data_IF_834458375207
#
_entry.id   IF_834458375207
#
_cell.length_a   1.000
_cell.length_b   1.000
_cell.length_c   1.000
_cell.angle_alpha   90.00
_cell.angle_beta   90.00
_cell.angle_gamma   90.00
#
_symmetry.space_group_name_H-M   'P 1'
#
loop_
_entity.id
_entity.type
_entity.pdbx_description
1 polymer ?
#
# COMPACT_ATOMS: atom_id res chain seq x y z
N UNK A 1 36.15 -14.63 -10.41
CA UNK A 1 35.34 -13.69 -11.75
C UNK A 1 34.90 -12.62 -10.97
N UNK A 2 35.44 -11.32 -10.72
CA UNK A 2 34.58 -9.77 -10.47
C UNK A 2 33.05 -9.74 -11.10
N UNK A 3 32.63 -9.87 -10.14
CA UNK A 3 31.16 -8.90 -10.30
C UNK A 3 30.96 -7.62 -10.79
N UNK A 4 31.53 -7.20 -12.11
CA UNK A 4 31.84 -5.68 -12.68
C UNK A 4 30.08 -4.94 -12.57
N UNK A 5 30.62 -4.39 -11.05
CA UNK A 5 29.29 -3.04 -10.64
C UNK A 5 28.65 -2.43 -11.66
N UNK A 6 29.50 -2.34 -12.95
CA UNK A 6 28.97 -1.55 -14.41
C UNK A 6 27.84 -2.82 -15.05
N UNK A 7 28.02 -4.24 -14.96
CA UNK A 7 27.19 -5.14 -15.56
C UNK A 7 25.95 -5.40 -14.14
N UNK A 8 26.18 -5.04 -13.14
CA UNK A 8 25.07 -5.02 -12.02
C UNK A 8 23.99 -4.05 -12.24
N UNK A 9 24.88 -2.98 -12.63
CA UNK A 9 23.98 -1.33 -12.96
C UNK A 9 22.80 -1.61 -14.01
N UNK A 10 23.47 -2.00 -15.29
CA UNK A 10 22.69 -2.44 -16.21
C UNK A 10 22.05 -3.79 -16.82
N UNK A 11 22.45 -4.40 -15.33
CA UNK A 11 21.32 -5.62 -15.55
C UNK A 11 19.73 -5.44 -14.35
N UNK A 12 19.81 -4.06 -14.15
CA UNK A 12 18.66 -3.57 -13.17
C UNK A 12 18.79 -4.14 -11.73
N UNK A 13 19.99 -4.89 -11.29
CA UNK A 13 20.02 -5.16 -9.95
C UNK A 13 21.06 -4.37 -8.75
N UNK A 14 21.19 -3.36 -9.53
CA UNK A 14 21.73 -1.96 -8.58
C UNK A 14 20.56 -1.58 -7.73
N UNK A 15 19.87 -1.76 -6.46
CA UNK A 15 19.01 -0.70 -6.15
C UNK A 15 19.46 0.88 -5.50
N UNK A 16 18.68 1.87 -5.83
CA UNK A 16 19.45 3.07 -5.11
C UNK A 16 18.97 3.09 -4.07
N UNK A 17 19.20 4.32 -3.72
CA UNK A 17 18.46 4.53 -2.36
C UNK A 17 17.50 5.37 -2.66
N UNK A 18 17.58 6.16 -3.54
CA UNK A 18 16.11 6.90 -4.35
C UNK A 18 14.99 6.33 -4.73
N UNK A 19 15.45 4.47 -5.19
CA UNK A 19 13.97 3.79 -5.19
C UNK A 19 14.06 3.24 -3.97
N UNK A 20 14.67 2.90 -2.86
CA UNK A 20 13.51 3.09 -1.36
C UNK A 20 12.99 4.16 -1.12
N UNK A 21 13.75 5.22 -1.21
CA UNK A 21 12.88 6.75 -0.44
C UNK A 21 12.02 6.95 -1.06
N UNK A 22 11.81 6.62 -2.39
CA UNK A 22 10.40 6.78 -3.66
C UNK A 22 9.67 5.81 -2.90
N UNK A 23 9.70 4.18 -2.71
CA UNK A 23 8.82 3.09 -2.38
C UNK A 23 8.17 3.95 -0.94
N UNK A 24 8.73 4.64 0.05
CA UNK A 24 8.76 5.09 1.55
C UNK A 24 7.60 6.12 1.21
N UNK A 25 7.73 7.14 0.08
CA UNK A 25 6.76 7.69 0.04
C UNK A 25 5.55 7.36 -0.37
N UNK A 26 5.42 6.82 -1.45
CA UNK A 26 4.11 5.95 -1.82
C UNK A 26 3.38 4.62 -0.55
N UNK A 27 4.16 4.44 0.59
CA UNK A 27 3.68 3.73 1.82
C UNK A 27 3.33 5.13 2.63
N UNK A 28 3.90 6.41 2.39
CA UNK A 28 2.92 7.05 3.16
C UNK A 28 2.03 7.91 2.86
N UNK A 29 1.87 7.65 1.38
CA UNK A 29 0.68 8.34 0.94
C UNK A 29 -0.41 7.13 1.00
N UNK A 30 -0.16 6.22 0.77
CA UNK A 30 -0.90 5.03 1.07
C UNK A 30 -1.68 5.21 2.23
N UNK A 31 -0.97 4.97 3.42
CA UNK A 31 -1.41 5.22 4.71
C UNK A 31 -2.49 6.20 4.95
N UNK A 32 -1.64 7.31 4.29
CA UNK A 32 -2.70 8.84 4.46
C UNK A 32 -4.08 8.39 3.95
N UNK A 33 -4.25 7.90 2.84
CA UNK A 33 -5.37 7.49 1.77
C UNK A 33 -6.13 6.35 2.74
N UNK A 34 -5.63 5.69 3.42
CA UNK A 34 -6.65 4.36 4.04
C UNK A 34 -6.77 4.92 5.42
N UNK A 35 -5.97 5.95 5.92
CA UNK A 35 -6.55 7.16 7.43
C UNK A 35 -7.71 7.71 7.10
N UNK A 36 -7.56 8.37 6.01
CA UNK A 36 -8.98 9.29 4.96
C UNK A 36 -10.28 8.88 4.97
N UNK A 37 -10.13 7.51 4.47
CA UNK A 37 -11.04 6.19 3.91
C UNK A 37 -11.92 5.93 5.16
N UNK A 38 -11.28 5.95 6.65
CA UNK A 38 -11.39 5.42 7.77
C UNK A 38 -12.15 6.06 8.33
N UNK A 39 -11.49 7.40 8.44
CA UNK A 39 -12.49 8.54 8.59
C UNK A 39 -13.20 8.96 8.79
N UNK A 40 -13.32 9.21 6.82
CA UNK A 40 -14.79 9.40 5.92
C UNK A 40 -15.98 8.81 6.29
N UNK A 41 -15.46 7.22 6.42
CA UNK A 41 -16.63 5.97 6.65
C UNK A 41 -18.05 6.47 7.38
N UNK A 42 -17.41 6.95 8.46
CA UNK A 42 -18.76 7.05 9.43
C UNK A 42 -19.45 7.67 8.80
N UNK A 43 -19.29 9.04 7.96
CA UNK A 43 -20.28 9.85 8.06
C UNK A 43 -20.69 9.46 6.28
N UNK A 44 -19.72 9.09 5.29
CA UNK A 44 -20.47 8.75 3.60
C UNK A 44 -21.65 7.06 4.38
N UNK A 45 -21.53 6.48 5.18
CA UNK A 45 -22.41 5.38 5.05
C UNK A 45 -23.08 5.13 6.60
N UNK A 46 -24.05 6.28 6.52
CA UNK A 46 -24.72 6.07 7.88
C UNK A 46 -25.18 4.50 8.63
N UNK A 47 -25.30 4.36 9.65
CA UNK A 47 -25.71 3.15 10.29
C UNK A 47 -27.39 2.60 9.54
N UNK A 48 -27.39 1.10 9.62
CA UNK A 48 -28.40 0.44 9.14
C UNK A 48 -29.99 1.26 9.82
N UNK A 49 -30.79 2.01 9.25
CA UNK A 49 -32.17 2.79 9.69
C UNK A 49 -32.79 1.89 10.22
N UNK A 50 -32.96 1.72 11.79
CA UNK A 50 -33.67 1.17 12.70
C UNK A 50 -35.12 1.09 12.47
N UNK A 51 -35.56 2.14 11.57
CA UNK A 51 -37.17 2.79 11.39
C UNK A 51 -37.85 3.05 10.32
N UNK A 52 -37.17 2.84 9.35
CA UNK A 52 -37.68 3.02 8.02
C UNK A 52 -38.29 1.83 7.32
N UNK A 53 -39.68 2.31 6.88
CA UNK A 53 -40.76 1.46 6.95
C UNK A 53 -41.11 1.74 5.58
N UNK A 54 -40.44 1.65 4.57
CA UNK A 54 -41.46 1.66 2.66
C UNK A 54 -40.44 0.91 1.94
N UNK A 55 -40.78 0.54 0.94
CA UNK A 55 -40.33 0.07 -0.45
C UNK A 55 -38.87 0.66 -0.65
N UNK A 56 -39.44 2.06 -1.20
CA UNK A 56 -38.04 2.79 -1.26
C UNK A 56 -36.98 2.86 -0.08
N UNK A 57 -37.34 2.84 0.92
CA UNK A 57 -36.18 2.49 2.49
C UNK A 57 -35.44 1.36 1.67
N UNK A 58 -36.39 -0.04 2.15
CA UNK A 58 -35.71 -0.93 1.57
C UNK A 58 -34.89 -1.28 0.65
N UNK A 59 -34.92 -0.55 -0.83
CA UNK A 59 -34.23 -0.63 -1.51
C UNK A 59 -32.74 0.40 -1.66
N UNK A 60 -33.34 1.30 -0.47
CA UNK A 60 -31.96 2.21 0.26
C UNK A 60 -31.18 1.31 0.72
N UNK A 61 -31.50 0.54 1.49
CA UNK A 61 -30.68 -0.40 2.70
C UNK A 61 -29.74 -1.26 1.77
N UNK A 62 -30.26 -2.13 1.00
CA UNK A 62 -29.85 -3.07 -0.09
C UNK A 62 -28.42 -1.93 -0.62
N UNK A 63 -29.15 -0.83 -1.08
CA UNK A 63 -27.77 -0.20 -2.11
C UNK A 63 -26.35 0.06 -0.70
N UNK A 64 -26.74 0.70 0.43
CA UNK A 64 -25.77 1.03 1.04
C UNK A 64 -25.32 -0.55 1.71
N UNK A 65 -25.83 -1.48 1.93
CA UNK A 65 -25.11 -2.52 1.93
C UNK A 65 -24.45 -3.03 0.86
N UNK A 66 -24.22 -2.89 -0.13
CA UNK A 66 -23.37 -3.09 -1.17
C UNK A 66 -22.41 -2.41 -1.40
N UNK A 67 -22.62 -0.80 -1.07
CA UNK A 67 -21.78 0.06 -0.86
C UNK A 67 -20.66 -0.09 0.48
N UNK A 68 -21.44 -1.04 1.36
CA UNK A 68 -20.73 -0.72 2.58
C UNK A 68 -20.00 -2.60 2.05
N UNK A 69 -20.05 -3.16 1.60
CA UNK A 69 -19.29 -4.66 1.20
C UNK A 69 -18.41 -4.21 0.24
N UNK A 70 -18.24 -3.04 -0.69
CA UNK A 70 -17.50 -2.62 -1.62
C UNK A 70 -16.49 -1.51 -1.17
N UNK A 71 -16.62 -1.18 0.15
CA UNK A 71 -15.85 0.28 0.44
C UNK A 71 -14.76 -1.02 1.53
N UNK A 72 -15.57 -2.13 2.31
CA UNK A 72 -14.70 -2.79 2.89
C UNK A 72 -13.81 -4.03 2.01
N UNK A 73 -14.06 -3.99 0.99
CA UNK A 73 -13.16 -4.98 -0.01
C UNK A 73 -12.07 -3.71 -0.51
N UNK A 74 -12.45 -2.35 -0.97
CA UNK A 74 -11.20 -1.71 -1.19
C UNK A 74 -10.24 -1.28 0.31
N UNK A 75 -10.96 -0.96 1.03
CA UNK A 75 -10.38 -0.68 2.49
C UNK A 75 -9.40 -1.98 2.60
N UNK A 76 -9.68 -3.00 2.33
CA UNK A 76 -8.83 -4.48 2.50
C UNK A 76 -7.73 -4.64 1.19
N UNK A 77 -8.19 -4.27 0.23
CA UNK A 77 -7.16 -4.33 -1.02
C UNK A 77 -5.94 -3.03 -0.79
N UNK A 78 -6.42 -2.08 -0.02
CA UNK A 78 -5.41 -1.03 0.19
C UNK A 78 -4.27 -1.34 1.48
N UNK A 79 -4.79 -1.87 2.65
CA UNK A 79 -4.52 -2.79 3.30
C UNK A 79 -3.39 -3.49 3.17
N UNK A 80 -3.86 -4.72 1.96
CA UNK A 80 -2.82 -5.44 1.31
C UNK A 80 -1.62 -4.79 0.33
N UNK A 81 -2.03 -3.92 -0.12
CA UNK A 81 -1.13 -2.80 -0.76
C UNK A 81 0.54 -2.75 0.50
N UNK A 82 -0.22 -1.67 1.10
CA UNK A 82 0.18 -1.44 2.29
C UNK A 82 1.59 -2.79 2.43
N UNK A 83 0.65 -3.62 3.29
CA UNK A 83 2.20 -4.70 3.54
C UNK A 83 3.07 -4.82 2.08
N UNK A 84 2.30 -5.20 1.34
CA UNK A 84 3.02 -5.90 0.28
C UNK A 84 4.11 -4.60 0.12
N UNK A 85 3.98 -3.52 0.03
CA UNK A 85 5.25 -2.48 0.02
C UNK A 85 5.97 -2.49 1.00
N UNK A 86 5.43 -2.60 1.97
CA UNK A 86 6.89 -2.97 3.50
C UNK A 86 7.75 -3.66 3.23
N UNK A 87 6.57 -4.95 2.64
CA UNK A 87 7.86 -6.04 2.76
C UNK A 87 8.88 -6.01 1.34
N UNK A 88 8.57 -5.37 0.44
CA UNK A 88 9.70 -4.77 -0.81
C UNK A 88 10.41 -3.70 -0.41
N UNK A 89 9.97 -2.89 0.08
CA UNK A 89 10.92 -1.53 1.38
C UNK A 89 12.05 -2.57 1.61
N UNK A 90 11.51 -3.70 3.15
CA UNK A 90 12.63 -4.60 3.86
C UNK A 90 13.45 -5.20 2.55
N UNK A 91 13.07 -5.51 1.39
CA UNK A 91 13.67 -6.49 0.23
C UNK A 91 15.09 -5.38 -0.19
N UNK A 92 14.41 -4.22 -0.78
CA UNK A 92 14.99 -3.11 -0.97
C UNK A 92 16.60 -2.67 -0.22
N UNK A 93 16.05 -2.28 0.98
CA UNK A 93 16.88 -1.92 2.06
C UNK A 93 17.89 -3.19 2.36
N UNK A 94 17.56 -4.58 2.64
CA UNK A 94 18.64 -5.51 2.07
C UNK A 94 19.76 -5.20 1.49
N UNK A 95 19.09 -5.54 -0.16
CA UNK A 95 19.78 -5.28 -1.17
C UNK A 95 20.70 -4.01 -1.17
N UNK A 96 20.39 -3.00 -0.57
CA UNK A 96 21.23 -1.73 -0.62
C UNK A 96 22.58 -2.06 0.09
N UNK A 97 22.60 -2.87 1.69
CA UNK A 97 23.06 -2.80 2.95
C UNK A 97 24.21 -4.26 2.14
N UNK A 98 23.83 -5.08 1.51
CA UNK A 98 24.53 -6.07 0.82
C UNK A 98 25.63 -5.54 -0.45
N UNK A 99 24.87 -3.94 -1.08
CA UNK A 99 25.71 -3.78 -2.10
C UNK A 99 26.66 -2.60 -1.70
N UNK A 100 26.72 -2.49 -0.24
CA UNK A 100 27.67 -1.43 0.30
C UNK A 100 28.87 -2.34 1.06
N UNK A 101 28.32 -3.16 1.30
CA UNK A 101 29.17 -4.06 2.37
C UNK A 101 29.71 -5.09 0.61
N UNK A 102 29.62 -5.19 0.00
CA UNK A 102 30.06 -5.58 -1.61
C UNK A 102 31.11 -4.86 -1.65
N UNK A 103 31.23 -3.62 -2.26
CA UNK A 103 31.70 -2.22 -2.59
C UNK A 103 32.94 -1.58 -1.22
N UNK A 104 32.58 -2.42 -0.12
CA UNK A 104 33.76 -1.93 0.87
C UNK A 104 34.91 -2.78 0.91
N UNK A 105 34.17 -4.23 0.62
CA UNK A 105 35.44 -5.41 0.34
C UNK A 105 36.09 -5.23 -0.75
N UNK A 106 35.43 -4.38 -1.48
CA UNK A 106 37.06 -4.44 -2.60
C UNK A 106 37.35 -2.85 -2.68
N UNK A 107 37.73 -2.14 -1.79
CA UNK A 107 38.15 -0.74 -0.86
C UNK A 107 39.39 -1.55 -0.61
#
# INVERSE_FOLDING_TARGET
MDDDPIIAALTGRVVSAEQVEGARRHLLMLRSLLDEVRSTWPALLPGPPRTWRSAAADACAVRLDDLRVRLAGAAGALAEAEAALEVRIRRLEQQLEVQAEATARFR
#
